data_IF_676460760100
#
_entry.id   IF_676460760100
#
_cell.length_a   1.000
_cell.length_b   1.000
_cell.length_c   1.000
_cell.angle_alpha   90.00
_cell.angle_beta   90.00
_cell.angle_gamma   90.00
#
_symmetry.space_group_name_H-M   'P 1'
#
loop_
_entity.id
_entity.type
_entity.pdbx_description
1 polymer ?
#
# COMPACT_ATOMS: atom_id res chain seq x y z
N UNK A 1 0.64 -5.72 -7.93
CA UNK A 1 -0.20 -5.15 -8.96
C UNK A 1 0.40 -4.24 -9.00
N UNK A 2 0.47 -4.10 -10.68
CA UNK A 2 0.60 -2.98 -11.24
C UNK A 2 -0.49 -3.10 -12.84
N UNK A 3 -0.68 -2.17 -13.70
CA UNK A 3 -1.46 -1.76 -14.36
C UNK A 3 -0.42 -0.62 -15.66
N UNK A 4 0.93 -0.73 -15.26
CA UNK A 4 1.49 -0.04 -15.67
C UNK A 4 3.00 -0.68 -16.95
N UNK A 5 3.95 -0.18 -17.94
CA UNK A 5 4.69 -1.09 -18.43
C UNK A 5 5.22 -2.55 -18.23
N UNK A 6 5.39 -2.80 -16.98
CA UNK A 6 6.28 -3.57 -16.61
C UNK A 6 5.00 -4.81 -16.06
N UNK A 7 3.82 -4.38 -15.63
CA UNK A 7 2.62 -4.77 -15.07
C UNK A 7 3.10 -5.86 -14.22
N UNK A 8 1.74 -6.62 -13.24
CA UNK A 8 2.29 -7.56 -12.58
C UNK A 8 3.45 -8.32 -12.02
N UNK A 9 3.89 -8.17 -10.62
CA UNK A 9 5.00 -9.60 -10.62
C UNK A 9 4.31 -10.71 -10.04
N UNK A 10 4.78 -11.68 -11.05
CA UNK A 10 4.21 -13.15 -10.15
C UNK A 10 4.97 -13.47 -9.03
N UNK A 11 6.24 -13.40 -8.95
CA UNK A 11 7.14 -13.28 -7.18
C UNK A 11 6.31 -12.83 -6.22
N UNK A 12 5.64 -11.41 -6.45
CA UNK A 12 5.32 -10.92 -5.58
C UNK A 12 3.65 -11.41 -4.91
N UNK A 13 3.58 -12.01 -6.41
CA UNK A 13 1.99 -12.58 -6.22
C UNK A 13 2.09 -13.76 -5.30
N UNK A 14 2.76 -14.65 -5.77
CA UNK A 14 3.08 -15.88 -5.27
C UNK A 14 3.52 -15.78 -3.53
N UNK A 15 4.13 -15.38 -3.58
CA UNK A 15 5.23 -15.32 -2.07
C UNK A 15 4.63 -13.99 -0.99
N UNK A 16 4.49 -13.03 -1.40
CA UNK A 16 4.37 -11.56 -0.68
C UNK A 16 2.75 -11.46 -0.27
N UNK A 17 2.24 -11.52 -1.81
CA UNK A 17 0.91 -11.71 -0.86
C UNK A 17 0.41 -12.46 0.11
N UNK A 18 -0.04 -13.60 -0.18
CA UNK A 18 -0.14 -14.52 1.01
C UNK A 18 0.39 -13.38 2.55
N UNK A 19 1.54 -13.18 2.22
CA UNK A 19 1.78 -12.27 3.93
C UNK A 19 1.40 -11.45 4.27
N UNK A 20 1.19 -10.46 3.05
CA UNK A 20 0.19 -9.48 2.85
C UNK A 20 -1.18 -9.35 3.90
N UNK A 21 -1.78 -10.93 2.86
CA UNK A 21 -3.32 -10.67 3.51
C UNK A 21 -3.57 -11.14 5.23
N UNK A 22 -1.98 -12.31 5.70
CA UNK A 22 -2.14 -13.27 6.68
C UNK A 22 -2.12 -12.06 8.06
N UNK A 23 -1.45 -10.57 7.55
CA UNK A 23 -1.07 -9.70 8.46
C UNK A 23 -2.03 -8.88 8.60
N UNK A 24 -2.83 -9.08 7.65
CA UNK A 24 -4.12 -8.00 7.55
C UNK A 24 -3.06 -6.70 6.91
N UNK A 25 -2.55 -6.58 6.15
CA UNK A 25 -2.17 -4.92 5.57
C UNK A 25 -2.92 -4.22 4.96
N UNK A 26 -2.82 -3.03 5.63
CA UNK A 26 -4.09 -2.12 4.75
C UNK A 26 -3.67 -1.32 3.63
N UNK A 27 -2.15 -1.18 3.56
CA UNK A 27 -1.85 -0.22 2.76
C UNK A 27 -0.24 -1.07 1.84
N UNK A 28 -0.27 -1.01 0.95
CA UNK A 28 1.20 -1.69 -0.12
C UNK A 28 1.60 -0.35 -0.95
N UNK A 29 2.94 0.18 -0.56
CA UNK A 29 3.31 1.49 -1.74
C UNK A 29 4.16 0.97 -2.12
N UNK A 30 4.22 0.87 -3.62
CA UNK A 30 5.68 0.40 -4.86
C UNK A 30 5.97 1.87 -5.51
N UNK A 31 7.03 1.77 -5.94
CA UNK A 31 7.56 2.72 -7.05
C UNK A 31 7.48 1.43 -8.72
N UNK A 32 8.77 1.69 -9.04
CA UNK A 32 9.42 1.17 -10.35
C UNK A 32 8.20 1.28 -11.68
N UNK A 33 7.06 1.00 -11.72
CA UNK A 33 6.16 1.17 -12.59
C UNK A 33 6.07 3.22 -12.57
N UNK A 34 6.37 4.07 -14.15
CA UNK A 34 6.64 5.35 -13.86
C UNK A 34 5.39 6.17 -14.09
N UNK A 35 3.86 5.70 -12.88
CA UNK A 35 3.01 6.15 -13.20
C UNK A 35 2.75 6.58 -11.51
N UNK A 36 1.40 6.91 -11.70
CA UNK A 36 0.96 6.93 -10.37
C UNK A 36 -0.78 5.70 -10.59
N UNK A 37 -0.63 5.07 -9.59
CA UNK A 37 -2.26 4.09 -9.52
C UNK A 37 -2.04 3.80 -8.02
N UNK A 38 -4.07 3.07 -7.99
CA UNK A 38 -4.39 3.09 -7.03
C UNK A 38 -4.87 1.37 -7.69
N UNK A 39 -4.27 0.46 -7.05
CA UNK A 39 -5.24 -0.79 -7.24
C UNK A 39 -5.50 -1.57 -5.71
N UNK A 40 -6.66 -2.14 -5.54
CA UNK A 40 -7.23 -3.23 -4.59
C UNK A 40 -7.98 -4.16 -4.98
N UNK A 41 -7.44 -4.98 -3.91
CA UNK A 41 -7.84 -6.33 -3.53
C UNK A 41 -8.23 -7.12 -2.34
N UNK A 42 -9.61 -7.41 -2.28
CA UNK A 42 -10.20 -7.56 -0.37
C UNK A 42 -10.55 -5.77 -0.33
N UNK A 43 -9.47 -6.39 1.26
CA UNK A 43 -9.77 -4.75 2.15
C UNK A 43 -7.70 -4.50 1.96
N UNK A 44 -6.82 -4.97 1.02
CA UNK A 44 -5.52 -4.34 0.98
C UNK A 44 -5.77 -3.06 -0.28
N UNK A 45 -5.42 -1.80 -0.35
CA UNK A 45 -4.80 -1.51 -1.05
C UNK A 45 -3.58 -1.32 -1.85
N UNK A 46 -3.26 -1.13 -2.78
CA UNK A 46 -1.84 -1.26 -3.14
C UNK A 46 -1.76 0.29 -4.00
N UNK A 47 -0.55 0.81 -3.60
CA UNK A 47 -0.35 2.09 -4.43
C UNK A 47 1.24 2.07 -5.19
N UNK A 48 0.95 2.55 -6.28
CA UNK A 48 2.13 2.98 -7.09
C UNK A 48 2.38 4.40 -7.20
N UNK A 49 3.59 4.36 -6.97
CA UNK A 49 3.97 6.30 -6.68
C UNK A 49 5.33 5.93 -7.44
N UNK A 50 5.56 6.28 -8.74
CA UNK A 50 6.98 6.01 -9.27
C UNK A 50 6.63 6.99 -10.54
N UNK A 51 6.00 7.88 -10.56
CA UNK A 51 6.35 9.19 -11.59
C UNK A 51 7.01 10.10 -10.66
N UNK A 52 8.15 10.48 -10.30
CA UNK A 52 8.41 11.34 -8.95
C UNK A 52 9.56 12.20 -9.97
N UNK A 53 10.55 10.85 -10.88
CA UNK A 53 11.79 11.66 -11.63
C UNK A 53 11.37 11.22 -13.23
N UNK A 54 10.60 10.28 -13.59
CA UNK A 54 10.24 10.01 -14.94
C UNK A 54 8.24 9.71 -14.80
N UNK A 55 8.16 9.77 -15.92
CA UNK A 55 7.00 9.70 -16.38
C UNK A 55 6.48 8.64 -17.62
N UNK A 56 5.61 8.21 -17.89
CA UNK A 56 4.70 7.41 -18.98
C UNK A 56 3.24 7.25 -19.09
N UNK A 57 3.22 7.01 -19.95
CA UNK A 57 1.81 6.58 -20.22
C UNK A 57 1.30 5.51 -19.51
N UNK A 58 0.18 5.29 -18.49
CA UNK A 58 -0.02 3.76 -18.09
C UNK A 58 -0.48 3.21 -19.09
N UNK A 59 -0.15 1.81 -19.04
CA UNK A 59 -0.15 0.90 -20.02
C UNK A 59 -1.17 -0.31 -20.01
N UNK A 60 -2.15 0.42 -20.00
CA UNK A 60 -3.63 0.22 -19.57
C UNK A 60 -4.08 -1.44 -20.50
N UNK A 61 -3.97 -2.30 -19.31
CA UNK A 61 -4.27 -3.47 -19.96
C UNK A 61 -6.33 -3.61 -19.23
N UNK A 62 -6.70 -3.73 -20.47
CA UNK A 62 -8.33 -3.78 -19.92
C UNK A 62 -8.84 -5.24 -19.19
N UNK A 63 -8.12 -6.42 -18.85
CA UNK A 63 -8.18 -7.01 -18.03
C UNK A 63 -7.33 -7.34 -16.47
N UNK A 64 -7.32 -6.14 -16.06
CA UNK A 64 -7.21 -6.13 -14.48
C UNK A 64 -8.09 -5.17 -13.90
N UNK A 65 -8.20 -6.31 -12.97
CA UNK A 65 -9.27 -6.22 -12.17
C UNK A 65 -9.11 -5.55 -10.88
N UNK A 66 -8.17 -5.79 -10.66
CA UNK A 66 -7.82 -5.00 -9.26
C UNK A 66 -7.44 -3.47 -9.83
N UNK A 67 -7.60 -3.06 -11.04
CA UNK A 67 -7.51 -1.40 -11.23
C UNK A 67 -8.69 -0.37 -10.56
N UNK A 68 -8.58 0.53 -9.49
CA UNK A 68 -9.48 1.11 -9.06
C UNK A 68 -9.04 2.54 -9.96
N UNK A 69 -8.14 3.34 -9.68
CA UNK A 69 -7.31 4.35 -10.77
C UNK A 69 -6.29 4.25 -10.85
N UNK A 70 -6.09 4.42 -12.25
CA UNK A 70 -4.70 5.75 -12.93
C UNK A 70 -4.48 6.93 -13.47
N UNK A 71 -3.25 7.29 -13.28
CA UNK A 71 -2.77 8.35 -14.17
C UNK A 71 -1.10 8.48 -14.70
N UNK A 72 -1.23 8.20 -15.67
CA UNK A 72 -0.03 8.72 -16.75
C UNK A 72 0.57 9.89 -16.58
N UNK A 73 1.57 10.11 -17.68
CA UNK A 73 2.02 11.21 -18.07
C UNK A 73 1.71 12.24 -17.03
N UNK A 74 2.07 12.50 -15.67
CA UNK A 74 1.99 13.48 -14.51
C UNK A 74 3.25 13.06 -13.89
N UNK A 75 4.30 14.57 -13.43
CA UNK A 75 5.04 14.19 -12.21
C UNK A 75 4.14 13.90 -11.11
N UNK A 76 4.45 13.35 -10.20
CA UNK A 76 3.48 13.42 -8.77
C UNK A 76 4.16 12.00 -7.84
N UNK A 77 3.57 12.16 -7.06
CA UNK A 77 4.42 11.72 -5.65
C UNK A 77 2.63 11.16 -4.71
N UNK A 78 2.51 10.09 -3.76
CA UNK A 78 1.74 9.85 -2.48
C UNK A 78 1.70 10.92 -1.14
N UNK A 79 0.67 11.33 -0.80
CA UNK A 79 0.66 11.76 0.79
C UNK A 79 -0.28 10.76 1.53
N UNK A 80 0.40 10.08 2.41
CA UNK A 80 -0.39 8.96 3.06
C UNK A 80 -0.85 9.98 4.56
N UNK A 81 -1.56 10.24 5.11
CA UNK A 81 -1.71 10.66 6.16
C UNK A 81 -2.69 9.68 7.82
N UNK A 82 -2.05 9.38 8.28
CA UNK A 82 -2.39 8.11 9.47
C UNK A 82 -2.91 9.52 10.52
N UNK A 83 -4.32 8.90 11.01
CA UNK A 83 -5.00 9.16 11.79
C UNK A 83 -5.30 8.28 12.87
N UNK A 84 -6.11 8.32 13.72
CA UNK A 84 -6.49 7.44 14.92
C UNK A 84 -7.87 6.29 14.45
N UNK A 85 -8.79 7.09 13.14
CA UNK A 85 -9.86 6.69 12.49
C UNK A 85 -9.34 6.21 11.14
N UNK A 86 -8.61 6.87 10.39
CA UNK A 86 -8.16 6.44 8.85
C UNK A 86 -6.91 6.79 8.40
N UNK A 87 -6.56 5.94 7.56
CA UNK A 87 -5.18 6.16 7.02
C UNK A 87 -5.93 7.08 5.41
N UNK A 88 -5.95 8.37 4.95
CA UNK A 88 -5.98 8.77 4.07
C UNK A 88 -4.65 8.79 2.93
N UNK A 89 -5.03 8.23 1.75
CA UNK A 89 -3.95 8.90 0.56
C UNK A 89 -4.49 9.32 -0.30
N UNK A 90 -4.03 10.62 -0.72
CA UNK A 90 -3.14 11.62 -1.49
C UNK A 90 -2.49 11.67 -2.75
N UNK A 91 -3.06 11.43 -4.22
CA UNK A 91 -2.43 11.58 -5.13
C UNK A 91 -2.32 12.90 -5.82
N UNK A 92 -0.77 13.39 -5.40
CA UNK A 92 -0.53 14.84 -5.73
C UNK A 92 -0.12 14.92 -7.37
N UNK A 93 -0.34 16.09 -8.04
CA UNK A 93 0.27 16.41 -9.18
C UNK A 93 1.85 17.29 -8.77
N UNK A 94 2.95 17.43 -8.66
CA UNK A 94 4.22 17.55 -8.33
C UNK A 94 4.48 19.51 -9.22
N UNK A 95 4.16 19.03 -10.51
CA UNK A 95 3.97 20.78 -10.90
C UNK A 95 2.92 22.06 -10.57
N UNK A 96 1.86 21.09 -10.37
CA UNK A 96 1.01 22.06 -10.01
C UNK A 96 0.29 22.00 -8.56
N UNK A 97 0.85 20.90 -7.82
CA UNK A 97 0.88 20.66 -6.53
C UNK A 97 -1.24 20.75 -6.38
N UNK A 98 -1.93 20.06 -7.57
CA UNK A 98 -3.23 19.75 -7.37
C UNK A 98 -3.61 18.17 -6.88
N UNK A 99 -4.60 17.73 -6.19
CA UNK A 99 -5.18 16.78 -5.63
C UNK A 99 -5.51 15.97 -6.99
N UNK A 100 -4.83 14.83 -7.26
CA UNK A 100 -5.53 14.32 -8.32
C UNK A 100 -6.47 13.24 -8.13
N UNK A 101 -6.46 12.29 -7.21
CA UNK A 101 -7.10 11.11 -6.35
C UNK A 101 -6.96 11.37 -4.90
N UNK A 102 -8.23 10.83 -4.43
CA UNK A 102 -8.07 10.58 -2.48
C UNK A 102 -8.84 9.66 -2.06
N UNK A 103 -8.13 8.45 -1.49
CA UNK A 103 -8.78 8.05 -0.68
C UNK A 103 -8.99 7.41 0.52
N UNK A 104 -9.75 6.90 1.35
CA UNK A 104 -9.61 6.72 3.07
C UNK A 104 -9.79 5.24 3.40
N UNK A 105 -9.11 4.58 4.37
CA UNK A 105 -8.96 3.24 4.78
C UNK A 105 -9.37 3.20 6.26
N UNK A 106 -10.67 2.97 6.67
CA UNK A 106 -10.34 3.00 8.12
C UNK A 106 -10.15 2.17 8.85
N UNK A 107 -9.41 2.53 9.98
CA UNK A 107 -8.82 1.84 10.74
C UNK A 107 -9.30 1.01 11.32
N UNK A 108 -8.69 -0.14 11.35
CA UNK A 108 -9.85 -1.43 12.04
C UNK A 108 -9.63 -1.71 13.41
N UNK A 109 -10.92 -1.84 14.16
CA UNK A 109 -10.94 -2.09 15.92
C UNK A 109 -9.87 -3.33 15.77
N UNK A 110 -9.20 -3.23 16.66
CA UNK A 110 -8.44 -5.03 16.97
C UNK A 110 -9.29 -5.38 17.62
N UNK A 111 -9.44 -6.77 17.61
CA UNK A 111 -10.54 -7.36 19.23
C UNK A 111 -9.59 -6.94 20.08
N UNK A 112 -10.62 -6.45 20.89
CA UNK A 112 -9.81 -6.19 22.43
C UNK A 112 -8.68 -7.89 22.81
N UNK A 113 -7.84 -7.44 23.03
CA UNK A 113 -7.03 -8.07 23.96
C UNK A 113 -7.15 -8.66 24.82
N UNK A 114 -8.22 -9.17 25.14
CA UNK A 114 -8.73 -9.92 26.71
C UNK A 114 -7.73 -10.56 27.42
N UNK A 115 -7.49 -10.03 28.28
CA UNK A 115 -6.15 -10.56 29.00
C UNK A 115 -5.70 -12.42 28.75
N UNK A 116 -4.83 -12.67 27.67
CA UNK A 116 -4.00 -13.66 27.41
C UNK A 116 -2.90 -13.58 27.40
N UNK A 117 -1.88 -13.76 28.16
CA UNK A 117 -0.72 -14.05 28.67
C UNK A 117 0.03 -14.27 27.73
N UNK A 118 -0.47 -15.08 26.79
CA UNK A 118 0.23 -15.83 25.13
C UNK A 118 -0.41 -15.35 23.60
N UNK A 119 -1.49 -14.19 24.27
CA UNK A 119 -1.80 -13.51 22.59
C UNK A 119 -0.82 -12.66 22.05
N UNK A 120 0.27 -13.34 21.52
CA UNK A 120 1.14 -12.83 20.56
C UNK A 120 0.14 -12.52 19.23
N UNK A 121 -0.21 -11.22 19.00
CA UNK A 121 -0.56 -10.58 17.51
C UNK A 121 0.50 -11.26 16.64
N UNK A 122 0.27 -12.08 15.52
CA UNK A 122 1.59 -12.58 14.83
C UNK A 122 2.70 -11.35 14.35
N UNK A 123 3.51 -12.01 15.47
CA UNK A 123 4.63 -10.56 14.88
C UNK A 123 5.74 -11.18 13.78
N UNK A 124 5.55 -10.31 12.47
CA UNK A 124 6.57 -10.72 11.68
C UNK A 124 7.77 -11.17 12.06
N UNK A 125 8.02 -12.17 11.51
CA UNK A 125 9.30 -13.18 11.70
C UNK A 125 10.54 -13.05 11.31
N UNK A 126 12.04 -12.92 11.52
CA UNK A 126 13.00 -12.32 10.38
C UNK A 126 12.51 -13.47 9.13
N UNK A 127 12.29 -14.61 9.73
CA UNK A 127 12.01 -15.57 8.20
C UNK A 127 11.22 -15.11 7.64
N UNK A 128 10.02 -14.58 7.69
CA UNK A 128 8.72 -13.92 6.80
C UNK A 128 9.36 -12.58 5.73
N UNK A 129 10.55 -12.04 6.43
CA UNK A 129 10.99 -10.84 5.74
C UNK A 129 12.11 -11.65 4.71
N UNK A 130 12.73 -12.55 4.73
CA UNK A 130 13.65 -12.89 3.57
C UNK A 130 13.15 -12.52 2.11
N UNK A 131 12.15 -12.23 1.78
CA UNK A 131 11.67 -11.20 -0.07
C UNK A 131 11.07 -9.64 0.63
N UNK A 132 11.31 -9.05 1.66
CA UNK A 132 11.05 -7.80 1.79
C UNK A 132 11.82 -6.94 1.98
N UNK A 133 12.80 -6.39 0.84
CA UNK A 133 13.53 -5.38 0.87
C UNK A 133 13.76 -4.37 1.97
N UNK A 134 12.94 -3.76 2.45
CA UNK A 134 13.00 -3.31 3.78
C UNK A 134 11.24 -2.95 4.12
N UNK A 135 10.68 -3.13 5.33
CA UNK A 135 8.94 -2.58 5.78
C UNK A 135 9.84 -2.32 6.92
N UNK A 136 9.09 -1.03 6.91
CA UNK A 136 9.00 0.21 8.02
C UNK A 136 7.35 -0.27 8.88
N UNK A 137 7.20 -0.82 9.70
CA UNK A 137 5.55 -0.97 10.55
C UNK A 137 6.03 0.22 11.03
N UNK A 138 4.58 1.43 10.76
CA UNK A 138 4.21 2.54 11.94
C UNK A 138 3.98 1.77 13.18
N UNK A 139 4.37 2.03 14.55
CA UNK A 139 4.20 1.37 15.31
C UNK A 139 2.65 1.79 16.12
N UNK A 140 2.56 0.93 16.89
CA UNK A 140 0.58 1.06 17.85
C UNK A 140 1.32 2.69 18.38
N UNK A 141 -0.09 3.08 17.96
CA UNK A 141 -0.01 4.08 18.93
C UNK A 141 -0.50 4.41 19.99
N UNK A 142 0.63 4.77 20.50
CA UNK A 142 0.54 4.30 22.44
C UNK A 142 -0.86 4.53 23.23
N UNK A 143 -1.81 4.87 22.66
CA UNK A 143 -3.35 5.15 23.56
C UNK A 143 -4.64 4.91 23.02
N UNK A 144 -4.56 3.93 21.67
CA UNK A 144 -5.64 3.39 20.91
C UNK A 144 -5.43 1.88 20.34
N UNK A 145 -6.89 1.52 20.57
CA UNK A 145 -7.60 0.00 20.08
C UNK A 145 -6.93 -0.25 18.52
N UNK A 146 -6.31 0.34 17.93
CA UNK A 146 -6.80 0.35 16.53
C UNK A 146 -4.94 0.97 15.72
N UNK A 147 -5.63 -0.04 14.53
CA UNK A 147 -4.12 -0.43 14.24
C UNK A 147 -4.38 -0.09 12.59
N UNK A 148 -2.90 0.12 11.68
CA UNK A 148 -2.67 0.79 10.57
C UNK A 148 -1.55 0.04 9.91
N UNK A 149 -1.41 -0.82 9.04
CA UNK A 149 -0.40 -1.46 8.41
C UNK A 149 -0.05 -0.95 7.20
N UNK A 150 0.84 -0.55 7.32
CA UNK A 150 1.59 0.17 6.05
C UNK A 150 3.25 -0.61 5.78
N UNK A 151 2.66 -1.16 4.13
CA UNK A 151 4.33 -1.77 3.51
C UNK A 151 5.07 -0.68 3.03
N UNK A 152 6.27 -0.36 2.69
CA UNK A 152 6.29 0.27 1.20
C UNK A 152 7.98 -0.38 1.30
N UNK A 153 7.95 -0.52 0.36
CA UNK A 153 8.52 -1.38 -1.08
C UNK A 153 9.31 -0.72 -1.98
N UNK A 154 10.49 -0.28 -1.68
CA UNK A 154 11.83 0.44 -2.66
C UNK A 154 11.82 -0.68 -3.72
N UNK A 155 11.47 -0.70 -5.03
CA UNK A 155 11.70 -1.84 -5.97
C UNK A 155 12.23 -0.77 -7.10
#
# INVERSE_FOLDING_TARGET
YSVGWHGDNDYMIRDVLPLLKRYSVDLYVSGHDHDLQWLQEDSLSFVVSGAASKKRETNYKPDEKQLVWSQGNVHGFTRHLATSSNLVTEFVDSETGSMLKSFSIPARSQPRVSTCPHCESPVLKQEDLAGVIRASLSPRMPNMNVSIYIVIAIV
#
